data_IF_160969946900
#
_entry.id   IF_160969946900
#
_cell.length_a   1.000
_cell.length_b   1.000
_cell.length_c   1.000
_cell.angle_alpha   90.00
_cell.angle_beta   90.00
_cell.angle_gamma   90.00
#
_symmetry.space_group_name_H-M   'P 1'
#
loop_
_entity.id
_entity.type
_entity.pdbx_description
1 polymer ?
#
# COMPACT_ATOMS: atom_id res chain seq x y z
N UNK A 1 -32.92 -10.33 -13.16
CA UNK A 1 -31.77 -10.98 -13.32
C UNK A 1 -30.49 -10.50 -12.43
N UNK A 2 -30.63 -11.36 -11.18
CA UNK A 2 -29.49 -11.41 -10.43
C UNK A 2 -28.05 -12.07 -10.74
N UNK A 3 -27.13 -11.63 -10.85
CA UNK A 3 -25.36 -11.96 -11.59
C UNK A 3 -24.91 -12.58 -9.98
N UNK A 4 -25.16 -13.25 -9.69
CA UNK A 4 -24.18 -14.18 -8.63
C UNK A 4 -23.04 -13.94 -9.16
N UNK A 5 -22.07 -13.20 -8.13
CA UNK A 5 -20.77 -12.89 -8.38
C UNK A 5 -20.65 -13.94 -7.74
N UNK A 6 -19.68 -14.98 -8.06
CA UNK A 6 -19.33 -16.25 -7.62
C UNK A 6 -17.40 -15.72 -6.97
N UNK A 7 -17.93 -14.97 -6.09
CA UNK A 7 -16.22 -14.82 -5.16
C UNK A 7 -16.11 -15.51 -4.01
N UNK A 8 -14.81 -16.30 -4.27
CA UNK A 8 -13.87 -16.29 -2.80
C UNK A 8 -14.66 -15.83 -1.97
N UNK A 9 -15.51 -15.68 -0.95
CA UNK A 9 -16.42 -15.41 0.16
C UNK A 9 -14.82 -15.74 1.47
N UNK A 10 -13.75 -15.26 1.56
CA UNK A 10 -13.11 -14.66 2.94
C UNK A 10 -14.01 -14.84 4.10
N UNK A 11 -14.23 -16.10 4.74
CA UNK A 11 -15.18 -15.86 5.82
C UNK A 11 -14.40 -15.61 7.11
N UNK A 12 -13.51 -14.66 6.98
CA UNK A 12 -12.71 -13.79 7.96
C UNK A 12 -12.62 -12.72 7.49
N UNK A 13 -13.16 -11.42 8.24
CA UNK A 13 -12.40 -9.66 7.75
C UNK A 13 -10.82 -10.18 7.87
N UNK A 14 -10.03 -9.52 6.70
CA UNK A 14 -8.82 -9.57 6.89
C UNK A 14 -8.54 -7.97 6.68
N UNK A 15 -7.37 -6.97 7.15
CA UNK A 15 -6.55 -6.51 7.43
C UNK A 15 -5.23 -6.63 6.70
N UNK A 16 -5.39 -5.93 5.47
CA UNK A 16 -4.05 -6.04 4.50
C UNK A 16 -3.25 -4.88 4.52
N UNK A 17 -1.78 -5.11 4.83
CA UNK A 17 -0.71 -3.41 4.42
C UNK A 17 -0.22 -4.16 3.53
N UNK A 18 -0.51 -3.39 2.23
CA UNK A 18 0.59 -2.93 1.43
C UNK A 18 1.84 -2.31 1.59
N UNK A 19 3.05 -2.57 1.28
CA UNK A 19 4.30 -1.85 1.17
C UNK A 19 5.04 -2.06 0.02
N UNK A 20 6.38 -0.80 -0.27
CA UNK A 20 6.66 -1.19 -1.27
C UNK A 20 7.11 0.64 -1.58
N UNK A 21 8.03 0.44 -2.97
CA UNK A 21 8.36 1.95 -3.22
C UNK A 21 7.56 2.76 -4.36
N UNK A 22 7.45 3.56 -4.40
CA UNK A 22 6.62 4.20 -5.64
C UNK A 22 6.97 3.81 -7.16
N UNK A 23 6.62 3.63 -7.80
CA UNK A 23 6.31 2.69 -9.10
C UNK A 23 6.60 1.01 -8.60
N UNK A 24 6.61 0.78 -7.90
CA UNK A 24 6.33 -0.71 -7.56
C UNK A 24 5.28 -1.53 -7.94
N UNK A 25 4.16 -1.20 -7.70
CA UNK A 25 2.76 -1.56 -8.57
C UNK A 25 1.97 -1.78 -6.79
N UNK A 26 2.23 -1.40 -5.92
CA UNK A 26 1.50 -1.60 -5.37
C UNK A 26 -0.19 -1.21 -5.22
N UNK A 27 -0.19 -0.44 -5.69
CA UNK A 27 -2.03 0.41 -6.24
C UNK A 27 -2.59 -0.49 -6.98
N UNK A 28 -1.98 -0.96 -8.22
CA UNK A 28 -2.35 -1.75 -9.39
C UNK A 28 -2.48 -2.78 -8.20
N UNK A 29 -1.82 -3.44 -7.71
CA UNK A 29 -1.79 -5.06 -6.99
C UNK A 29 -3.00 -4.66 -5.70
N UNK A 30 -3.05 -3.42 -4.91
CA UNK A 30 -4.57 -3.50 -4.24
C UNK A 30 -5.77 -3.57 -5.14
N UNK A 31 -5.81 -2.99 -6.36
CA UNK A 31 -7.04 -3.13 -7.04
C UNK A 31 -7.40 -4.17 -7.61
N UNK A 32 -6.55 -4.95 -8.02
CA UNK A 32 -6.72 -5.65 -8.55
C UNK A 32 -6.82 -6.96 -7.44
N UNK A 33 -6.35 -7.12 -6.27
CA UNK A 33 -7.26 -7.71 -4.99
C UNK A 33 -8.53 -7.42 -4.51
N UNK A 34 -8.49 -6.17 -4.46
CA UNK A 34 -9.82 -6.09 -4.11
C UNK A 34 -11.00 -6.33 -5.16
N UNK A 35 -10.62 -6.11 -6.66
CA UNK A 35 -11.79 -6.71 -7.59
C UNK A 35 -11.76 -8.40 -7.46
N UNK A 36 -10.74 -9.09 -7.14
CA UNK A 36 -11.08 -10.80 -7.03
C UNK A 36 -11.53 -10.99 -5.69
N UNK A 37 -11.62 -10.14 -4.80
CA UNK A 37 -11.82 -10.82 -3.49
C UNK A 37 -12.81 -10.16 -2.50
N UNK A 38 -13.18 -8.50 -2.71
CA UNK A 38 -14.22 -7.87 -2.33
C UNK A 38 -13.98 -7.27 -1.24
N UNK A 39 -12.05 -6.45 -1.23
CA UNK A 39 -11.87 -5.79 -0.32
C UNK A 39 -11.89 -4.60 -0.48
N UNK A 40 -12.01 -3.52 0.31
CA UNK A 40 -12.04 -1.48 0.59
C UNK A 40 -10.41 -1.36 0.48
N UNK A 41 -10.09 -0.50 -0.30
CA UNK A 41 -8.96 -0.04 -0.43
C UNK A 41 -9.11 1.06 -0.02
N UNK A 42 -7.73 1.88 1.28
CA UNK A 42 -7.61 3.15 1.38
C UNK A 42 -6.33 2.82 0.93
N UNK A 43 -6.16 3.96 -0.07
CA UNK A 43 -5.26 4.83 -0.37
C UNK A 43 -4.38 5.62 0.11
N UNK A 44 -3.50 5.73 0.72
CA UNK A 44 -2.83 6.93 1.15
C UNK A 44 -2.44 7.99 0.62
N UNK A 45 -2.02 8.18 -0.80
CA UNK A 45 -1.27 8.67 -2.44
C UNK A 45 -2.80 9.47 -2.39
N UNK A 46 -4.01 8.90 -2.59
CA UNK A 46 -5.25 9.79 -2.91
C UNK A 46 -5.86 10.17 -1.99
N UNK A 47 -5.57 9.82 -0.45
CA UNK A 47 -5.58 10.91 0.74
C UNK A 47 -5.31 12.34 0.57
N UNK A 48 -3.24 11.91 0.40
CA UNK A 48 -3.05 12.68 1.00
C UNK A 48 -3.11 14.53 -0.52
N UNK A 49 -3.36 13.85 -1.65
CA UNK A 49 -3.55 14.58 -2.77
C UNK A 49 -4.77 15.30 -2.67
N UNK A 50 -5.94 14.88 -1.54
CA UNK A 50 -7.26 15.55 -1.22
C UNK A 50 -6.83 16.62 -0.05
N UNK A 51 -6.09 16.09 0.83
CA UNK A 51 -5.89 16.79 1.80
C UNK A 51 -4.93 18.42 1.30
N UNK A 52 -4.11 18.03 0.38
CA UNK A 52 -3.16 18.94 -0.22
C UNK A 52 -3.96 19.87 -1.03
N UNK A 53 -4.69 19.41 -2.21
CA UNK A 53 -5.97 19.98 -2.67
C UNK A 53 -6.97 20.60 -1.88
N UNK A 54 -7.11 20.38 -0.84
CA UNK A 54 -7.77 21.26 -0.13
C UNK A 54 -7.38 22.47 0.98
N UNK A 55 -6.24 22.38 0.66
CA UNK A 55 -5.45 23.68 1.13
C UNK A 55 -4.57 23.44 2.47
N UNK A 56 -4.13 22.08 2.99
CA UNK A 56 -3.55 21.42 4.06
C UNK A 56 -1.87 22.01 3.31
N UNK A 57 -0.87 21.97 4.25
CA UNK A 57 0.36 22.43 3.80
C UNK A 57 1.29 20.69 3.62
N UNK A 58 2.13 20.69 2.64
CA UNK A 58 2.52 19.63 2.21
C UNK A 58 3.60 18.85 3.48
N UNK A 59 3.91 19.68 4.25
CA UNK A 59 4.64 19.49 5.63
C UNK A 59 3.24 18.99 6.25
N UNK A 60 2.39 19.18 6.65
CA UNK A 60 1.73 18.43 7.22
C UNK A 60 0.70 17.39 6.67
N UNK A 61 0.56 17.49 5.36
CA UNK A 61 -0.08 16.39 4.67
C UNK A 61 0.12 15.44 5.34
N UNK A 62 1.78 14.80 5.27
CA UNK A 62 1.99 13.17 5.65
C UNK A 62 1.32 12.73 7.15
N UNK A 63 1.42 13.34 8.03
CA UNK A 63 0.93 12.96 9.48
C UNK A 63 -0.57 12.52 9.67
N UNK A 64 -1.10 13.94 8.86
CA UNK A 64 -2.55 13.55 8.66
C UNK A 64 -3.21 12.79 7.94
N UNK A 65 -2.63 12.44 6.93
CA UNK A 65 -2.85 11.23 6.21
C UNK A 65 -2.81 10.10 6.67
N UNK A 66 -1.57 9.64 7.66
CA UNK A 66 -1.60 8.42 8.23
C UNK A 66 -2.42 8.44 8.81
N UNK A 67 -2.81 9.11 9.85
CA UNK A 67 -3.98 9.16 10.90
C UNK A 67 -5.04 8.91 10.27
N UNK A 68 -5.68 9.79 9.48
CA UNK A 68 -6.58 9.64 8.58
C UNK A 68 -7.04 8.24 7.65
N UNK A 69 -5.88 7.73 7.35
CA UNK A 69 -6.04 5.61 6.76
C UNK A 69 -6.07 5.02 7.71
N UNK A 70 -5.63 5.34 8.75
CA UNK A 70 -5.52 4.33 10.15
C UNK A 70 -6.97 4.51 10.41
N UNK A 71 -7.21 5.45 10.88
CA UNK A 71 -8.81 5.90 11.30
C UNK A 71 -10.10 5.09 10.52
N UNK A 72 -10.06 5.33 9.06
CA UNK A 72 -10.82 4.94 8.14
C UNK A 72 -10.89 3.64 8.10
N UNK A 73 -9.67 2.89 8.56
CA UNK A 73 -9.20 1.11 8.39
C UNK A 73 -9.78 0.48 9.19
N UNK A 74 -9.54 1.54 10.54
CA UNK A 74 -10.09 0.41 11.62
C UNK A 74 -11.70 0.88 11.42
N UNK A 75 -12.40 1.58 11.08
CA UNK A 75 -13.83 1.89 11.12
C UNK A 75 -14.43 0.91 10.03
N UNK A 76 -13.77 1.02 8.71
CA UNK A 76 -14.22 -0.31 8.04
C UNK A 76 -13.86 -1.56 8.46
N UNK A 77 -13.31 -2.10 9.27
CA UNK A 77 -13.01 -3.51 9.76
C UNK A 77 -13.89 -3.53 10.87
N UNK A 78 -14.18 -2.49 11.61
CA UNK A 78 -15.46 -2.49 12.72
C UNK A 78 -16.77 -2.64 11.94
N UNK A 79 -16.99 -2.31 10.86
CA UNK A 79 -18.07 -2.88 10.04
C UNK A 79 -18.30 -3.67 9.38
N UNK A 80 -16.91 -5.17 9.34
CA UNK A 80 -17.15 -5.90 8.95
C UNK A 80 -16.19 -6.09 7.29
N UNK A 81 -15.37 -5.00 7.18
CA UNK A 81 -15.19 -5.19 5.66
C UNK A 81 -13.55 -5.32 5.83
N UNK A 82 -13.25 -5.94 4.77
CA UNK A 82 -11.60 -6.30 4.96
C UNK A 82 -11.51 -5.19 4.05
N UNK A 83 -9.81 -5.43 4.54
CA UNK A 83 -9.33 -3.71 4.05
C UNK A 83 -7.70 -3.87 3.51
N UNK A 84 -7.80 -3.09 2.56
CA UNK A 84 -6.19 -2.95 2.04
C UNK A 84 -5.68 -1.74 2.23
N UNK A 85 -4.81 -1.56 3.55
CA UNK A 85 -4.48 0.01 3.66
C UNK A 85 -3.09 -0.02 2.82
N UNK A 86 -3.22 1.02 1.29
CA UNK A 86 -2.28 1.16 0.29
C UNK A 86 -1.33 2.02 0.70
N UNK A 87 -0.30 1.80 1.25
CA UNK A 87 0.40 3.04 1.97
C UNK A 87 2.08 2.19 2.03
N UNK A 88 3.59 3.09 1.65
CA UNK A 88 4.80 2.67 1.79
C UNK A 88 5.04 2.58 3.35
N UNK A 89 5.25 1.84 3.75
CA UNK A 89 5.37 1.28 5.31
C UNK A 89 6.91 1.25 5.72
N UNK A 90 6.81 3.41 5.67
CA UNK A 90 8.20 3.86 6.24
C UNK A 90 8.59 3.77 7.47
N UNK A 91 7.32 4.21 7.77
CA UNK A 91 6.71 4.55 9.65
C UNK A 91 6.54 3.71 10.50
N UNK A 92 7.35 3.51 11.71
CA UNK A 92 6.35 2.74 13.17
C UNK A 92 5.05 3.03 13.32
N UNK A 93 4.70 3.85 13.53
CA UNK A 93 3.61 4.07 13.89
C UNK A 93 2.46 3.96 12.63
N UNK A 94 3.06 3.77 11.27
CA UNK A 94 2.15 3.08 10.40
C UNK A 94 1.68 1.32 10.82
N UNK A 95 3.18 0.87 10.73
CA UNK A 95 3.24 -0.64 11.02
C UNK A 95 2.45 -0.92 12.08
N UNK A 96 2.67 -0.32 13.45
CA UNK A 96 1.81 -0.70 14.56
C UNK A 96 0.56 -0.22 14.75
N UNK A 97 0.38 0.90 14.14
CA UNK A 97 -1.24 0.87 13.69
C UNK A 97 -2.30 0.30 13.18
N UNK A 98 -1.32 -0.51 12.10
CA UNK A 98 -2.33 -1.63 11.56
C UNK A 98 -2.49 -2.81 11.92
N UNK A 99 -1.21 -3.45 12.85
CA UNK A 99 -1.25 -4.25 13.57
C UNK A 99 -2.18 -4.01 14.84
N UNK A 100 -2.12 -2.95 15.37
CA UNK A 100 -3.10 -2.59 16.63
C UNK A 100 -4.37 -2.78 16.45
N UNK A 101 -4.69 -1.94 15.17
CA UNK A 101 -6.37 -2.03 14.40
C UNK A 101 -6.71 -3.65 14.01
N UNK A 102 -5.95 -4.58 13.81
CA UNK A 102 -6.36 -6.19 13.56
C UNK A 102 -6.34 -6.83 15.07
N UNK A 103 -5.51 -6.52 15.91
CA UNK A 103 -5.27 -7.21 16.77
C UNK A 103 -7.28 -6.59 18.32
N UNK A 104 -6.94 -5.57 18.12
CA UNK A 104 -8.62 -4.51 18.21
C UNK A 104 -9.32 -5.60 18.59
N UNK A 105 -9.77 -5.57 17.02
CA UNK A 105 -10.69 -5.92 16.70
C UNK A 105 -11.03 -7.87 15.96
N UNK A 106 -9.69 -8.56 16.91
CA UNK A 106 -9.77 -9.66 16.54
C UNK A 106 -9.94 -10.16 15.15
N UNK A 107 -9.12 -9.43 13.91
CA UNK A 107 -9.67 -9.96 12.64
C UNK A 107 -7.59 -10.36 12.10
N UNK A 108 -7.54 -11.03 11.26
CA UNK A 108 -6.40 -11.48 10.41
C UNK A 108 -5.52 -10.01 10.25
N UNK A 109 -4.09 -10.12 10.32
CA UNK A 109 -3.59 -8.99 10.28
C UNK A 109 -2.75 -10.46 8.57
N UNK A 110 -2.35 -9.67 7.99
CA UNK A 110 -1.81 -9.42 6.30
C UNK A 110 -0.86 -8.71 5.87
N UNK A 111 0.06 -8.64 5.78
CA UNK A 111 1.32 -7.34 5.27
C UNK A 111 2.01 -8.25 4.04
N UNK A 112 2.40 -7.58 2.87
CA UNK A 112 2.61 -7.77 1.36
C UNK A 112 3.29 -6.76 1.28
N UNK A 113 4.67 -6.76 0.97
CA UNK A 113 5.84 -6.05 -0.02
C UNK A 113 5.59 -6.30 -1.02
N UNK A 114 5.91 -5.16 -2.43
CA UNK A 114 6.40 -5.25 -3.79
C UNK A 114 7.68 -4.96 -3.26
N UNK A 115 8.82 -5.69 -3.08
CA UNK A 115 10.05 -5.43 -3.33
C UNK A 115 10.85 -5.38 -4.97
N UNK A 116 11.76 -5.00 -5.56
CA UNK A 116 12.71 -5.06 -6.68
C UNK A 116 14.06 -5.39 -5.72
N UNK A 117 14.95 -6.26 -6.77
CA UNK A 117 16.36 -6.86 -6.41
C UNK A 117 17.00 -5.45 -7.18
N UNK A 118 16.95 -4.54 -8.23
CA UNK A 118 17.42 -3.10 -8.56
C UNK A 118 16.26 -2.04 -8.90
N UNK A 119 16.17 -0.94 -8.07
CA UNK A 119 15.61 0.41 -8.00
C UNK A 119 15.72 0.97 -9.05
N UNK A 120 16.64 0.64 -9.97
CA UNK A 120 16.68 1.05 -11.45
C UNK A 120 15.58 1.10 -11.99
N UNK A 121 14.85 -0.16 -12.09
CA UNK A 121 13.93 -0.74 -12.94
C UNK A 121 12.27 -0.01 -12.53
N UNK A 122 12.35 0.67 -11.38
CA UNK A 122 11.34 1.58 -10.90
C UNK A 122 11.18 3.12 -11.80
N UNK A 123 12.70 3.82 -11.97
CA UNK A 123 12.51 4.92 -12.90
C UNK A 123 11.99 5.29 -13.99
N UNK A 124 12.05 4.12 -15.18
CA UNK A 124 11.19 4.08 -16.47
C UNK A 124 9.65 4.24 -15.80
N UNK A 125 9.16 3.41 -14.71
CA UNK A 125 7.94 2.73 -14.47
C UNK A 125 7.54 4.36 -13.95
N UNK A 126 8.28 5.26 -13.08
CA UNK A 126 7.75 6.96 -12.60
C UNK A 126 7.69 8.00 -13.33
N UNK A 127 8.88 7.63 -15.05
CA UNK A 127 8.00 8.38 -15.91
C UNK A 127 7.07 8.02 -16.73
N UNK A 128 6.49 7.13 -16.61
CA UNK A 128 5.07 6.55 -17.65
C UNK A 128 4.06 6.70 -16.86
N UNK A 129 4.52 6.70 -15.58
CA UNK A 129 2.55 7.15 -15.08
C UNK A 129 2.28 8.08 -14.99
N UNK A 130 1.14 8.73 -15.16
CA UNK A 130 -0.05 9.91 -14.61
C UNK A 130 0.10 9.88 -13.01
N UNK A 131 1.12 10.41 -12.46
CA UNK A 131 1.01 11.17 -11.03
C UNK A 131 0.06 12.27 -10.68
N UNK A 132 0.00 11.68 -9.29
CA UNK A 132 -0.57 12.46 -8.34
C UNK A 132 -0.05 13.69 -7.61
N UNK A 133 -0.45 14.85 -7.00
CA UNK A 133 -0.06 15.73 -6.41
C UNK A 133 0.91 15.23 -5.20
N UNK A 134 0.62 14.68 -4.74
CA UNK A 134 1.15 13.85 -3.50
C UNK A 134 2.36 12.88 -4.00
N UNK A 135 2.47 12.55 -4.83
CA UNK A 135 3.26 11.67 -5.75
C UNK A 135 4.59 11.91 -6.23
N UNK A 136 5.87 11.29 -6.22
CA UNK A 136 6.63 11.62 -6.93
C UNK A 136 6.90 11.86 -8.70
N UNK A 137 6.94 12.57 -9.04
CA UNK A 137 6.53 13.28 -10.49
C UNK A 137 7.07 12.41 -11.57
N UNK A 138 8.39 12.24 -11.57
CA UNK A 138 9.17 11.33 -12.97
C UNK A 138 10.06 10.87 -11.67
N UNK A 139 11.30 10.25 -12.67
CA UNK A 139 13.06 9.67 -12.45
C UNK A 139 13.21 10.83 -12.05
N UNK A 140 12.95 12.11 -12.62
CA UNK A 140 14.24 13.74 -12.65
C UNK A 140 13.06 14.47 -11.71
N UNK A 141 11.71 14.32 -11.24
CA UNK A 141 11.07 15.08 -10.73
C UNK A 141 10.93 14.94 -9.16
N UNK A 142 11.28 15.28 -8.06
CA UNK A 142 10.31 14.70 -6.54
C UNK A 142 8.82 15.17 -6.43
N UNK A 143 8.02 14.37 -5.70
CA UNK A 143 6.89 15.25 -5.22
C UNK A 143 6.97 17.10 -5.60
N UNK A 144 5.64 17.50 -5.73
CA UNK A 144 5.73 19.05 -5.82
C UNK A 144 6.42 19.40 -4.37
N UNK A 145 6.76 20.74 -4.31
CA UNK A 145 7.26 21.29 -2.79
C UNK A 145 8.22 20.13 -1.93
N UNK A 146 8.63 19.31 -2.70
CA UNK A 146 9.80 18.28 -1.99
C UNK A 146 11.18 18.29 -2.85
N UNK A 147 12.16 17.81 -2.42
CA UNK A 147 13.79 17.51 -2.80
C UNK A 147 13.76 16.21 -2.89
N UNK A 148 14.59 15.50 -3.77
CA UNK A 148 15.33 14.07 -3.58
C UNK A 148 16.46 13.91 -2.11
N UNK A 149 16.19 13.10 -1.43
CA UNK A 149 16.73 12.98 0.21
C UNK A 149 18.01 13.05 -0.27
N UNK A 150 18.18 12.27 -0.91
CA UNK A 150 19.72 11.54 -0.95
C UNK A 150 20.37 12.14 -2.54
N UNK A 151 19.67 13.73 -2.94
CA UNK A 151 20.58 14.20 -4.33
C UNK A 151 19.94 13.53 -5.39
N UNK A 152 19.58 12.35 -6.11
CA UNK A 152 19.06 11.49 -6.93
C UNK A 152 17.75 10.72 -6.87
N UNK A 153 17.08 10.16 -7.65
CA UNK A 153 15.69 9.63 -7.86
C UNK A 153 15.95 7.94 -6.94
N UNK A 154 17.88 7.70 -7.89
CA UNK A 154 17.57 6.19 -7.56
C UNK A 154 18.46 5.78 -6.44
N UNK A 155 19.21 7.21 -5.89
CA UNK A 155 19.84 6.97 -4.74
C UNK A 155 18.95 7.20 -3.85
N UNK A 156 17.46 7.98 -3.37
CA UNK A 156 16.45 8.59 -2.45
C UNK A 156 15.66 6.42 -2.55
N UNK A 157 15.49 5.91 -3.94
CA UNK A 157 14.51 5.13 -3.59
C UNK A 157 15.64 3.72 -3.25
N UNK A 158 16.49 3.92 -3.09
CA UNK A 158 17.74 2.67 -2.58
C UNK A 158 17.31 2.82 -0.91
N UNK A 159 18.04 4.15 -0.69
CA UNK A 159 18.08 4.45 0.67
C UNK A 159 16.30 3.81 1.33
N UNK A 160 15.26 4.43 0.73
CA UNK A 160 13.87 4.17 1.18
C UNK A 160 13.38 2.71 1.52
N UNK A 161 14.70 1.37 0.24
CA UNK A 161 13.72 -0.03 0.53
C UNK A 161 14.64 -0.09 1.54
N UNK A 162 15.69 0.17 2.05
CA UNK A 162 16.37 -0.46 3.33
C UNK A 162 15.48 0.46 4.48
N UNK A 163 14.86 1.64 4.66
CA UNK A 163 13.79 2.01 5.61
C UNK A 163 12.22 0.98 5.57
N UNK A 164 12.34 0.40 4.93
CA UNK A 164 10.69 -0.16 4.47
C UNK A 164 10.51 -1.12 5.65
N UNK A 165 9.94 -1.32 6.23
CA UNK A 165 9.43 -1.47 7.90
C UNK A 165 8.87 -3.13 7.52
N UNK A 166 8.52 -3.85 8.53
CA UNK A 166 7.42 -5.21 8.42
C UNK A 166 8.00 -5.64 9.58
N UNK A 167 6.31 -6.58 9.85
CA UNK A 167 6.67 -7.59 10.88
C UNK A 167 7.77 -8.41 11.11
N UNK A 168 7.84 -8.88 12.35
CA UNK A 168 8.74 -9.79 12.16
C UNK A 168 9.02 -11.10 11.68
N UNK A 169 6.99 -11.33 11.39
CA UNK A 169 7.27 -12.76 10.61
C UNK A 169 5.75 -12.71 9.96
N UNK A 170 5.35 -14.00 9.12
CA UNK A 170 3.88 -14.05 8.59
C UNK A 170 3.60 -13.13 7.89
N UNK A 171 5.01 -12.87 7.03
CA UNK A 171 4.65 -11.65 5.67
C UNK A 171 5.05 -12.10 4.31
N UNK A 172 4.33 -11.78 3.40
CA UNK A 172 4.81 -12.18 2.09
C UNK A 172 5.66 -11.26 1.46
N UNK A 173 6.69 -11.20 0.54
CA UNK A 173 7.41 -10.37 -0.26
C UNK A 173 6.86 -11.24 -1.83
N UNK A 174 6.47 -9.97 -2.86
CA UNK A 174 6.81 -10.21 -4.13
C UNK A 174 7.29 -9.03 -4.73
N UNK A 175 8.37 -10.19 -5.40
CA UNK A 175 8.99 -9.55 -7.00
C UNK A 175 8.35 -8.83 -7.56
N UNK A 176 8.61 -7.14 -7.65
CA UNK A 176 7.59 -6.13 -8.60
C UNK A 176 8.53 -6.33 -10.10
N UNK A 177 8.98 -7.38 -9.98
CA UNK A 177 9.69 -7.55 -11.93
C UNK A 177 9.20 -8.71 -12.28
N UNK A 178 8.26 -9.60 -11.79
CA UNK A 178 7.25 -10.38 -11.98
C UNK A 178 6.18 -9.50 -12.65
N UNK A 179 5.22 -10.76 -13.55
CA UNK A 179 4.08 -10.15 -13.94
C UNK A 179 2.63 -9.71 -12.89
N UNK A 180 2.10 -9.28 -13.33
CA UNK A 180 1.13 -8.43 -12.42
C UNK A 180 0.04 -9.38 -12.06
N UNK A 181 -0.21 -10.52 -12.67
CA UNK A 181 -0.74 -11.85 -12.95
C UNK A 181 -0.64 -12.92 -11.70
N UNK A 182 1.14 -13.11 -12.30
CA UNK A 182 1.98 -13.94 -11.03
C UNK A 182 2.28 -13.23 -9.67
N UNK A 183 1.92 -11.81 -9.37
CA UNK A 183 2.02 -11.01 -8.05
C UNK A 183 0.77 -11.14 -7.33
N UNK A 184 -0.44 -11.17 -8.27
CA UNK A 184 -2.14 -11.27 -7.97
C UNK A 184 -1.81 -12.93 -7.52
N UNK A 185 -2.14 -13.36 -8.58
CA UNK A 185 -1.90 -14.91 -7.87
C UNK A 185 -1.11 -15.50 -6.63
N UNK A 186 -0.08 -15.08 -6.51
CA UNK A 186 1.03 -15.73 -5.01
C UNK A 186 0.35 -14.63 -4.02
N UNK A 187 -0.13 -13.37 -3.97
CA UNK A 187 -1.08 -12.51 -3.07
C UNK A 187 -2.40 -13.22 -2.63
N UNK A 188 -3.13 -13.82 -3.54
CA UNK A 188 -4.46 -14.06 -3.35
C UNK A 188 -4.23 -15.78 -2.39
N UNK A 189 -3.40 -16.36 -2.59
CA UNK A 189 -2.62 -17.72 -2.03
C UNK A 189 -2.23 -17.36 -0.91
N UNK A 190 -1.74 -16.14 -0.44
CA UNK A 190 -1.06 -16.09 0.55
C UNK A 190 -2.56 -15.86 1.38
N UNK A 191 -3.30 -14.76 1.29
CA UNK A 191 -4.10 -14.56 1.66
C UNK A 191 -5.45 -15.53 1.99
N UNK A 192 -5.69 -16.34 0.97
CA UNK A 192 -6.14 -17.85 1.44
C UNK A 192 -6.25 -18.48 2.40
N UNK A 193 -4.57 -18.46 2.76
CA UNK A 193 -4.14 -19.39 3.37
C UNK A 193 -4.80 -19.05 4.85
N UNK A 194 -5.47 -20.13 5.66
CA UNK A 194 -5.89 -19.98 6.92
C UNK A 194 -4.87 -20.05 7.65
N UNK A 195 -4.49 -19.74 8.45
CA UNK A 195 -3.53 -19.85 9.65
C UNK A 195 -4.52 -20.45 10.62
N UNK A 196 -3.65 -21.91 10.95
CA UNK A 196 -4.38 -22.40 12.36
C UNK A 196 -3.67 -22.32 13.71
#
# INVERSE_FOLDING_TARGET
MHLHRTGTAYRCTVLVQLSGLPGSGKSTLAYEIANAADFVVVNTDVLKSSLIGSGVDVSDAGAATYAAALGLSSDLVAQGKSVILDSPCRYRDLLEGGLSIASDAGVRYAFIELWVPNVSVLLPRLDARTSRISQVASATDPAPGTTWEFGTAEATLGEWQEQLLHPREGWLRLDATHTKAANLQRALEYLGQQHH
#
